data_IF_804294248738
#
_entry.id   IF_804294248738
#
_cell.length_a   1.000
_cell.length_b   1.000
_cell.length_c   1.000
_cell.angle_alpha   90.00
_cell.angle_beta   90.00
_cell.angle_gamma   90.00
#
_symmetry.space_group_name_H-M   'P 1'
#
loop_
_entity.id
_entity.type
_entity.pdbx_description
1 polymer ?
#
# COMPACT_ATOMS: atom_id res chain seq x y z
N UNK A 1 -16.65 -6.05 -11.59
CA UNK A 1 -15.75 -5.11 -12.24
C UNK A 1 -14.95 -6.09 -13.26
N UNK A 2 -13.87 -7.11 -12.21
CA UNK A 2 -13.01 -7.95 -12.57
C UNK A 2 -13.36 -8.42 -14.41
N UNK A 3 -14.75 -8.89 -14.35
CA UNK A 3 -15.29 -9.49 -15.71
C UNK A 3 -15.40 -8.70 -17.04
N UNK A 4 -15.51 -7.52 -16.92
CA UNK A 4 -15.99 -6.35 -17.64
C UNK A 4 -14.10 -5.82 -18.65
N UNK A 5 -13.51 -6.68 -17.93
CA UNK A 5 -11.91 -6.39 -18.33
C UNK A 5 -11.08 -7.43 -18.58
N UNK A 6 -10.22 -7.09 -19.98
CA UNK A 6 -9.64 -8.43 -20.53
C UNK A 6 -8.40 -8.15 -19.54
N UNK A 7 -8.02 -9.47 -19.42
CA UNK A 7 -6.63 -9.28 -18.64
C UNK A 7 -5.37 -10.53 -19.27
N UNK A 8 -4.35 -9.93 -19.20
CA UNK A 8 -3.33 -10.15 -19.84
C UNK A 8 -2.01 -10.82 -19.17
N UNK A 9 -1.14 -11.69 -19.41
CA UNK A 9 -0.03 -12.06 -18.36
C UNK A 9 1.04 -11.31 -19.34
N UNK A 10 2.03 -10.77 -18.38
CA UNK A 10 3.24 -9.83 -19.61
C UNK A 10 4.20 -10.44 -18.00
N UNK A 11 5.82 -10.20 -18.85
CA UNK A 11 6.59 -10.31 -18.23
C UNK A 11 7.12 -8.69 -18.03
N UNK A 12 7.72 -8.29 -16.55
CA UNK A 12 8.51 -7.18 -16.45
C UNK A 12 9.60 -7.05 -15.84
N UNK A 13 10.48 -6.67 -17.07
CA UNK A 13 12.33 -6.61 -16.92
C UNK A 13 12.55 -5.20 -16.37
N UNK A 14 13.55 -4.82 -15.36
CA UNK A 14 13.97 -3.77 -15.31
C UNK A 14 15.60 -4.08 -15.60
N UNK A 15 16.52 -3.26 -16.37
CA UNK A 15 17.59 -3.68 -16.26
C UNK A 15 18.49 -2.32 -16.30
N UNK A 16 19.13 -2.59 -15.00
CA UNK A 16 20.63 -1.53 -15.11
C UNK A 16 21.23 -0.99 -16.66
N UNK A 17 21.07 0.03 -17.06
CA UNK A 17 20.64 0.51 -18.47
C UNK A 17 22.77 0.92 -18.10
N UNK A 18 23.63 0.76 -17.47
CA UNK A 18 24.87 0.83 -17.71
C UNK A 18 25.82 -0.43 -17.42
N UNK A 19 25.45 -1.48 -16.91
CA UNK A 19 25.89 -2.55 -16.50
C UNK A 19 24.95 -3.79 -17.39
N UNK A 20 23.47 -4.03 -18.16
CA UNK A 20 23.18 -4.87 -18.58
C UNK A 20 22.50 -5.74 -17.58
N UNK A 21 22.89 -5.51 -16.18
CA UNK A 21 22.01 -6.15 -14.89
C UNK A 21 20.66 -6.61 -14.26
N UNK A 22 19.91 -7.56 -14.33
CA UNK A 22 18.60 -7.07 -14.71
C UNK A 22 18.48 -6.45 -12.85
N UNK A 23 17.79 -5.56 -12.45
CA UNK A 23 16.97 -5.17 -11.09
C UNK A 23 16.49 -5.48 -10.57
N UNK A 24 15.18 -5.90 -11.62
CA UNK A 24 13.79 -5.83 -11.35
C UNK A 24 13.29 -6.73 -12.20
N UNK A 25 12.56 -8.12 -11.75
CA UNK A 25 11.88 -9.36 -12.06
C UNK A 25 10.80 -9.36 -11.96
N UNK A 26 9.42 -9.86 -12.67
CA UNK A 26 8.33 -10.10 -11.95
C UNK A 26 7.83 -11.14 -14.01
N UNK A 27 8.19 -12.34 -13.67
CA UNK A 27 7.40 -12.70 -14.73
C UNK A 27 6.00 -13.45 -14.61
N UNK A 28 5.83 -13.43 -15.54
CA UNK A 28 4.20 -13.36 -16.02
C UNK A 28 3.05 -13.01 -15.17
N UNK A 29 3.21 -11.66 -14.72
CA UNK A 29 2.39 -10.90 -14.42
C UNK A 29 0.80 -10.33 -14.95
N UNK A 30 -0.10 -10.92 -14.08
CA UNK A 30 -0.94 -10.70 -14.73
C UNK A 30 -1.87 -9.15 -14.62
N UNK A 31 -1.98 -8.46 -15.61
CA UNK A 31 -2.60 -7.32 -15.48
C UNK A 31 -3.23 -6.92 -16.70
N UNK A 32 -4.64 -5.51 -16.51
CA UNK A 32 -5.43 -4.90 -17.64
C UNK A 32 -4.88 -5.25 -19.16
N UNK A 33 -5.57 -5.61 -20.02
CA UNK A 33 -4.80 -5.93 -21.21
C UNK A 33 -4.87 -4.06 -21.55
N UNK A 34 -5.53 -3.24 -21.03
CA UNK A 34 -5.14 -1.83 -21.70
C UNK A 34 -4.72 -0.82 -21.52
N UNK A 35 -3.93 -1.68 -19.98
CA UNK A 35 -2.73 -0.70 -19.33
C UNK A 35 -1.62 -0.54 -20.38
N UNK A 36 -0.83 0.29 -20.72
CA UNK A 36 0.11 0.53 -21.43
C UNK A 36 1.59 0.01 -20.48
N UNK A 37 2.08 -0.39 -21.28
CA UNK A 37 3.96 -1.39 -20.50
C UNK A 37 4.64 -0.06 -19.69
N UNK A 38 4.47 0.93 -19.73
CA UNK A 38 5.18 1.88 -18.65
C UNK A 38 4.20 1.64 -17.33
N UNK A 39 3.04 2.12 -17.25
CA UNK A 39 1.91 1.78 -16.12
C UNK A 39 2.35 0.72 -15.56
N UNK A 40 2.28 -0.36 -16.62
CA UNK A 40 2.34 -1.84 -15.87
C UNK A 40 3.75 -2.14 -15.52
N UNK A 41 4.85 -1.85 -16.30
CA UNK A 41 6.10 -1.13 -15.21
C UNK A 41 6.43 -0.91 -14.13
N UNK A 42 6.18 0.53 -13.80
CA UNK A 42 6.10 1.59 -12.86
C UNK A 42 4.91 0.74 -11.79
N UNK A 43 4.14 0.51 -11.93
CA UNK A 43 3.00 -0.50 -10.75
C UNK A 43 3.74 -1.76 -10.09
N UNK A 44 3.89 -2.32 -11.27
CA UNK A 44 5.16 -3.63 -10.61
C UNK A 44 5.84 -3.49 -10.26
N UNK A 45 7.23 -2.45 -10.34
CA UNK A 45 8.18 -2.24 -9.92
C UNK A 45 7.98 -1.31 -8.40
N UNK A 46 6.88 -0.75 -8.32
CA UNK A 46 6.92 0.30 -6.98
C UNK A 46 5.84 -0.02 -5.91
N UNK A 47 4.85 -1.05 -6.51
CA UNK A 47 4.02 -1.24 -5.43
C UNK A 47 3.22 -2.52 -5.42
N UNK A 48 3.54 -3.55 -6.21
CA UNK A 48 3.44 -4.82 -5.74
C UNK A 48 4.33 -5.20 -4.58
N UNK A 49 3.69 -6.53 -3.76
CA UNK A 49 4.29 -6.30 -2.49
C UNK A 49 4.97 -7.90 -2.96
N UNK A 50 6.44 -8.85 -2.12
CA UNK A 50 6.33 -9.94 -1.97
C UNK A 50 7.73 -10.07 -3.04
N UNK A 51 8.96 -10.53 -2.82
CA UNK A 51 10.05 -10.16 -3.69
C UNK A 51 10.43 -12.17 -3.84
N UNK A 52 9.66 -13.11 -3.50
CA UNK A 52 9.45 -14.33 -3.74
C UNK A 52 8.69 -14.94 -4.57
N UNK A 53 8.80 -14.96 -5.64
CA UNK A 53 7.51 -16.06 -5.96
C UNK A 53 7.01 -17.15 -5.58
N UNK A 54 5.75 -17.33 -5.72
CA UNK A 54 5.08 -18.65 -4.69
C UNK A 54 5.18 -18.44 -3.40
N UNK A 55 5.49 -16.93 -2.61
CA UNK A 55 4.94 -16.71 -1.28
C UNK A 55 4.23 -15.90 -1.37
N UNK A 56 3.34 -16.48 -0.51
CA UNK A 56 2.20 -16.23 0.09
C UNK A 56 1.78 -14.55 -0.17
N UNK A 57 2.91 -13.88 -0.01
CA UNK A 57 2.74 -13.08 -0.28
C UNK A 57 3.22 -11.98 -1.58
N UNK A 58 3.57 -12.91 -2.16
CA UNK A 58 3.84 -12.36 -3.58
C UNK A 58 2.78 -12.39 -4.62
N UNK A 59 2.54 -10.83 -4.76
CA UNK A 59 1.66 -10.38 -5.53
C UNK A 59 1.74 -10.21 -6.84
N UNK A 60 0.88 -11.03 -7.97
CA UNK A 60 1.63 -11.63 -9.16
C UNK A 60 0.61 -11.61 -10.16
N UNK A 61 -0.53 -10.87 -9.51
CA UNK A 61 -1.36 -9.76 -9.98
C UNK A 61 -2.31 -8.88 -9.96
N UNK A 62 -2.32 -7.99 -10.90
CA UNK A 62 -2.57 -6.43 -10.26
C UNK A 62 -4.43 -6.32 -9.42
N UNK A 63 -4.98 -7.80 -9.39
CA UNK A 63 -5.68 -7.85 -8.54
C UNK A 63 -5.78 -7.76 -7.47
N UNK A 64 -4.05 -8.64 -6.58
CA UNK A 64 -4.00 -8.76 -5.41
C UNK A 64 -3.80 -7.11 -5.32
N UNK A 65 -3.31 -6.15 -5.49
CA UNK A 65 -3.33 -4.77 -5.20
C UNK A 65 -4.71 -3.99 -4.91
N UNK A 66 -5.63 -4.24 -5.86
CA UNK A 66 -6.57 -3.57 -6.43
C UNK A 66 -7.43 -4.47 -4.85
N UNK A 67 -7.56 -5.29 -4.77
CA UNK A 67 -8.35 -5.88 -3.65
C UNK A 67 -7.61 -5.14 -2.59
N UNK A 68 -6.52 -5.49 -2.32
CA UNK A 68 -5.40 -5.12 -1.02
C UNK A 68 -6.46 -3.83 -0.29
N UNK A 69 -6.18 -2.82 -1.66
CA UNK A 69 -6.30 -1.57 -1.05
C UNK A 69 -7.88 -1.06 -1.13
N UNK A 70 -8.95 -2.11 -2.35
CA UNK A 70 -10.46 -1.57 -1.88
C UNK A 70 -11.48 -2.26 -0.59
N UNK A 71 -10.76 -3.41 -0.75
CA UNK A 71 -10.82 -4.58 1.35
C UNK A 71 -10.61 -3.14 2.01
N UNK A 72 -10.12 -3.01 2.31
CA UNK A 72 -8.65 -2.32 3.62
C UNK A 72 -10.10 -1.34 3.54
N UNK A 73 -10.21 0.24 2.27
CA UNK A 73 -11.26 1.16 2.61
C UNK A 73 -12.62 0.03 3.08
N UNK A 74 -12.76 -0.39 2.39
CA UNK A 74 -14.18 -0.83 2.75
C UNK A 74 -14.41 -1.30 4.29
N UNK A 75 -13.36 -2.37 4.38
CA UNK A 75 -13.55 -3.08 5.97
C UNK A 75 -13.03 -1.50 7.18
N UNK A 76 -12.78 -0.98 7.09
CA UNK A 76 -12.61 0.93 7.89
C UNK A 76 -13.20 1.34 7.68
N UNK A 77 -14.40 1.57 6.47
CA UNK A 77 -15.11 2.44 6.00
C UNK A 77 -16.91 1.63 7.10
N UNK A 78 -16.97 0.02 6.86
CA UNK A 78 -17.46 -0.37 7.93
C UNK A 78 -17.51 -0.13 9.33
N UNK A 79 -16.61 -0.30 9.51
CA UNK A 79 -16.32 -0.13 11.18
C UNK A 79 -16.65 1.28 11.59
N UNK A 80 -16.71 2.30 10.95
CA UNK A 80 -16.34 3.35 11.69
C UNK A 80 -17.91 3.87 10.98
N UNK A 81 -18.74 3.18 10.64
CA UNK A 81 -19.84 3.13 10.21
C UNK A 81 -20.21 4.18 9.16
N UNK A 82 -19.62 4.26 7.84
CA UNK A 82 -19.49 5.45 7.27
C UNK A 82 -20.54 4.06 5.97
N UNK A 83 -21.16 2.62 6.38
CA UNK A 83 -22.24 2.92 5.48
C UNK A 83 -23.26 2.43 6.40
N UNK A 84 -24.55 2.23 5.57
CA UNK A 84 -25.77 2.44 5.92
C UNK A 84 -26.24 0.48 5.98
N UNK A 85 -26.04 0.02 4.88
CA UNK A 85 -25.85 -1.65 5.01
C UNK A 85 -24.61 -2.24 4.75
N UNK A 86 -24.64 -4.04 4.38
CA UNK A 86 -23.71 -4.25 4.05
C UNK A 86 -23.11 -4.43 2.51
N UNK A 87 -24.47 -3.76 1.56
CA UNK A 87 -24.80 -3.91 0.22
C UNK A 87 -24.12 -2.48 0.28
N UNK A 88 -24.42 -1.74 0.48
CA UNK A 88 -23.88 -0.43 0.39
C UNK A 88 -22.09 -0.61 0.73
N UNK A 89 -21.72 -1.02 1.57
CA UNK A 89 -20.01 -1.46 1.81
C UNK A 89 -19.78 -2.76 0.46
N UNK A 90 -20.66 -3.32 0.03
CA UNK A 90 -20.24 -3.55 -1.35
C UNK A 90 -20.16 -3.30 -2.44
N UNK A 91 -20.97 -2.38 -2.52
CA UNK A 91 -21.17 -1.56 -3.68
C UNK A 91 -19.66 -0.72 -3.78
N UNK A 92 -19.33 -0.30 -2.89
CA UNK A 92 -18.41 0.70 -2.49
C UNK A 92 -17.21 0.26 -3.09
N UNK A 93 -16.70 -0.94 -2.45
CA UNK A 93 -16.06 -1.98 -2.78
C UNK A 93 -15.66 -2.25 -4.39
N UNK A 94 -16.52 -2.37 -4.89
CA UNK A 94 -16.75 -3.02 -5.92
C UNK A 94 -16.44 -1.84 -7.49
N UNK A 95 -16.92 -0.44 -6.89
CA UNK A 95 -16.37 0.79 -7.49
C UNK A 95 -15.35 1.38 -7.60
N UNK A 96 -14.44 1.06 -6.35
CA UNK A 96 -13.27 1.18 -6.24
C UNK A 96 -12.61 0.48 -6.76
N UNK A 97 -12.79 -0.67 -7.18
CA UNK A 97 -11.55 -1.78 -7.80
C UNK A 97 -12.19 -1.03 -9.09
N UNK A 98 -13.55 -0.97 -9.91
CA UNK A 98 -13.49 -0.17 -10.71
C UNK A 98 -12.86 1.07 -11.78
N UNK A 99 -12.69 1.79 -10.71
CA UNK A 99 -11.75 2.54 -11.10
C UNK A 99 -10.68 2.67 -10.82
N UNK A 100 -10.03 1.96 -10.21
CA UNK A 100 -8.84 1.54 -10.15
C UNK A 100 -8.16 1.17 -11.29
N UNK A 101 -9.08 -0.15 -11.96
CA UNK A 101 -8.83 -1.24 -13.19
C UNK A 101 -8.76 -0.03 -14.33
N UNK A 102 -9.75 0.89 -14.56
CA UNK A 102 -10.34 1.97 -15.32
C UNK A 102 -8.89 3.09 -15.32
N UNK A 103 -8.27 3.02 -14.39
CA UNK A 103 -7.31 4.48 -14.05
C UNK A 103 -7.98 5.95 -13.99
N UNK A 104 -9.49 5.53 -13.64
CA UNK A 104 -10.21 6.56 -13.40
C UNK A 104 -9.55 7.26 -12.23
N UNK A 105 -9.27 6.57 -10.77
CA UNK A 105 -8.90 7.11 -9.58
C UNK A 105 -7.83 6.24 -9.62
N UNK A 106 -6.70 6.87 -8.75
CA UNK A 106 -4.89 5.76 -8.03
C UNK A 106 -5.18 6.91 -6.46
N UNK A 107 -4.42 6.08 -5.70
CA UNK A 107 -4.55 6.59 -4.45
C UNK A 107 -3.03 7.03 -4.97
N UNK A 108 -2.16 7.98 -3.71
CA UNK A 108 -1.09 8.40 -3.43
C UNK A 108 -0.04 7.22 -3.37
N UNK A 109 1.44 7.21 -3.08
CA UNK A 109 1.98 6.53 -2.90
C UNK A 109 2.35 5.50 -2.17
N UNK A 110 2.15 6.24 -0.87
CA UNK A 110 2.12 5.74 0.59
C UNK A 110 0.85 5.08 0.44
N UNK A 111 -0.13 5.09 0.19
CA UNK A 111 -1.80 3.79 -0.10
C UNK A 111 -1.11 2.49 -0.67
N UNK A 112 -0.66 2.77 -1.72
CA UNK A 112 -0.34 1.70 -2.34
C UNK A 112 1.07 0.66 -1.72
N UNK A 113 2.08 1.66 -1.15
CA UNK A 113 3.12 0.80 -0.30
C UNK A 113 2.57 0.14 0.87
N UNK A 114 1.59 0.54 1.68
CA UNK A 114 1.64 0.12 2.90
C UNK A 114 0.37 0.08 3.01
N UNK A 115 -0.73 0.04 2.71
CA UNK A 115 -2.02 -0.53 2.86
C UNK A 115 -2.59 -1.26 2.40
N UNK A 116 -2.89 -2.61 3.39
CA UNK A 116 -3.76 -3.45 3.47
C UNK A 116 -3.16 -4.71 3.50
N UNK A 117 -1.47 -4.52 4.16
CA UNK A 117 -0.54 -5.90 4.16
C UNK A 117 -0.77 -6.42 5.45
N UNK A 118 -1.50 -5.92 6.62
CA UNK A 118 -1.97 -6.02 7.90
C UNK A 118 -3.56 -6.43 7.54
N UNK A 119 -4.25 -5.64 6.92
CA UNK A 119 -5.70 -5.98 6.50
C UNK A 119 -5.81 -7.66 6.27
N UNK A 120 -5.41 -7.37 4.97
CA UNK A 120 -5.08 -8.79 4.16
C UNK A 120 -4.75 -10.17 5.35
N UNK A 121 -4.06 -10.05 6.21
CA UNK A 121 -3.77 -10.99 7.21
C UNK A 121 -5.16 -11.29 7.83
N UNK A 122 -5.48 -10.01 8.38
CA UNK A 122 -6.41 -10.27 9.50
C UNK A 122 -7.85 -10.53 8.79
N UNK A 123 -8.07 -10.35 7.49
CA UNK A 123 -9.78 -10.20 6.79
C UNK A 123 -9.69 -11.49 6.21
N UNK A 124 -9.01 -11.01 5.40
CA UNK A 124 -8.97 -12.15 3.93
C UNK A 124 -8.18 -13.43 3.70
N UNK A 125 -7.43 -13.60 4.53
CA UNK A 125 -6.30 -14.90 4.62
C UNK A 125 -6.07 -15.38 6.22
N UNK A 126 -7.37 -15.85 6.58
CA UNK A 126 -6.76 -16.35 7.68
C UNK A 126 -5.49 -18.11 8.32
N UNK A 127 -5.78 -18.39 6.65
CA UNK A 127 -4.25 -19.38 6.40
C UNK A 127 -3.17 -18.90 6.80
N UNK A 128 -2.85 -17.02 6.79
CA UNK A 128 -1.27 -16.66 6.96
C UNK A 128 -1.55 -16.19 8.44
N UNK A 129 -2.66 -16.21 9.28
CA UNK A 129 -2.21 -15.65 10.67
C UNK A 129 -1.90 -17.00 11.66
N UNK A 130 -1.37 -18.31 11.03
CA UNK A 130 -0.61 -18.58 12.22
C UNK A 130 0.97 -18.89 12.07
N UNK A 131 1.06 -18.07 10.42
CA UNK A 131 2.75 -18.69 10.02
C UNK A 131 3.16 -16.95 9.63
N UNK A 132 2.08 -15.69 9.95
CA UNK A 132 2.67 -13.99 9.67
C UNK A 132 3.61 -13.86 10.83
N UNK A 133 4.79 -13.94 10.18
CA UNK A 133 6.28 -13.54 11.06
C UNK A 133 6.29 -11.67 11.29
N UNK A 134 5.13 -11.00 10.90
CA UNK A 134 4.75 -9.71 10.72
C UNK A 134 5.80 -9.50 9.39
N UNK A 135 5.74 -9.05 8.44
CA UNK A 135 6.47 -8.12 7.56
C UNK A 135 6.22 -6.19 8.21
N UNK A 136 7.33 -5.83 8.21
CA UNK A 136 7.73 -4.57 8.64
C UNK A 136 8.41 -5.06 10.29
N UNK A 137 9.29 -3.74 10.75
CA UNK A 137 10.06 -3.88 11.93
C UNK A 137 8.51 -3.37 12.80
N UNK A 138 8.95 -3.79 14.30
CA UNK A 138 7.98 -3.22 15.19
C UNK A 138 8.08 -1.32 15.16
N UNK A 139 7.27 -0.57 15.05
CA UNK A 139 7.41 0.50 15.30
C UNK A 139 6.22 0.94 16.63
N UNK A 140 5.90 2.49 16.40
CA UNK A 140 5.72 3.29 17.71
C UNK A 140 4.39 3.91 16.82
N UNK A 141 2.76 3.87 17.60
CA UNK A 141 2.17 4.69 17.26
C UNK A 141 1.55 5.12 17.98
N UNK A 142 1.55 6.76 17.87
CA UNK A 142 1.21 7.66 18.91
C UNK A 142 -0.61 8.25 18.32
N UNK A 143 -1.12 7.72 19.34
CA UNK A 143 -2.73 8.37 19.14
C UNK A 143 -2.99 9.26 20.04
N UNK A 144 -4.44 10.01 19.95
CA UNK A 144 -4.97 10.82 20.90
C UNK A 144 -5.26 12.22 20.41
N UNK A 145 -5.68 13.68 21.48
CA UNK A 145 -5.35 14.56 21.13
C UNK A 145 -3.84 15.52 21.34
N UNK A 146 -4.26 16.48 21.01
CA UNK A 146 -2.87 17.51 21.59
C UNK A 146 -2.40 17.63 22.54
N UNK A 147 -3.52 17.54 23.73
CA UNK A 147 -3.19 17.39 25.00
C UNK A 147 -3.16 15.71 26.10
N UNK A 148 -3.18 14.89 25.33
CA UNK A 148 -3.25 13.36 25.54
C UNK A 148 -3.27 12.35 24.33
N UNK A 149 -1.86 12.23 24.05
CA UNK A 149 -1.18 12.22 23.10
C UNK A 149 -0.41 10.43 24.11
N UNK A 150 -1.01 9.61 23.59
CA UNK A 150 -0.33 8.01 23.96
C UNK A 150 0.56 7.41 22.92
N UNK A 151 1.55 6.90 23.01
CA UNK A 151 2.50 6.13 22.34
C UNK A 151 2.74 5.32 22.97
N UNK A 152 2.71 3.67 21.86
CA UNK A 152 2.37 2.88 22.63
C UNK A 152 3.32 2.00 20.87
N UNK A 153 4.02 0.95 21.39
CA UNK A 153 4.72 -0.37 20.10
C UNK A 153 3.74 -1.09 19.64
N UNK A 154 3.40 -1.20 18.45
CA UNK A 154 2.93 -1.66 17.44
C UNK A 154 3.45 -3.06 16.95
N UNK A 155 3.01 -4.31 16.50
CA UNK A 155 3.86 -5.30 15.95
C UNK A 155 4.68 -5.49 14.58
N UNK A 156 4.17 -4.60 13.26
CA UNK A 156 4.14 -4.16 12.45
C UNK A 156 3.86 -2.61 12.40
N UNK A 157 5.09 -2.18 11.12
CA UNK A 157 4.42 -0.71 10.27
C UNK A 157 3.24 -0.66 9.52
N UNK A 158 2.88 -1.89 9.04
CA UNK A 158 1.74 -2.00 8.40
C UNK A 158 0.45 -1.96 8.99
N UNK A 159 0.70 -2.28 10.60
CA UNK A 159 -0.46 -1.95 11.51
C UNK A 159 -1.36 -0.99 11.66
N UNK A 160 -0.70 0.35 11.50
CA UNK A 160 -1.11 1.46 11.21
C UNK A 160 -0.33 2.39 10.48
N UNK A 161 -0.73 1.97 9.06
CA UNK A 161 -0.17 2.87 7.73
C UNK A 161 0.33 4.27 7.83
N UNK A 162 1.02 4.44 7.28
CA UNK A 162 1.19 5.86 6.80
C UNK A 162 0.59 6.30 5.51
N UNK A 163 -0.76 6.67 5.24
CA UNK A 163 -1.12 6.93 3.85
C UNK A 163 -0.98 8.39 3.34
N UNK A 164 -0.19 9.27 3.90
CA UNK A 164 -0.34 10.73 3.31
C UNK A 164 1.08 10.68 2.68
N UNK A 165 0.94 11.24 1.66
CA UNK A 165 2.20 11.43 0.45
C UNK A 165 3.25 12.74 1.07
N UNK A 166 2.38 13.52 1.41
CA UNK A 166 3.01 14.90 1.91
C UNK A 166 2.70 15.83 2.86
N UNK A 167 3.82 16.38 3.52
CA UNK A 167 3.96 16.91 4.69
C UNK A 167 4.12 18.20 4.88
N UNK A 168 3.08 19.29 5.25
CA UNK A 168 3.94 20.34 5.46
C UNK A 168 4.14 20.88 7.22
N UNK A 169 5.61 21.06 6.97
CA UNK A 169 6.08 21.04 8.63
C UNK A 169 6.88 22.44 8.68
N UNK A 170 6.76 23.15 9.86
CA UNK A 170 7.26 24.26 10.38
C UNK A 170 8.86 24.34 11.14
N UNK A 171 9.84 25.02 11.14
CA UNK A 171 10.71 25.28 10.97
C UNK A 171 10.84 26.38 12.18
N UNK A 172 11.65 26.39 13.41
CA UNK A 172 11.70 27.53 13.77
C UNK A 172 12.98 27.52 14.00
N UNK A 173 13.65 29.46 14.15
CA UNK A 173 14.78 29.54 14.20
C UNK A 173 16.28 29.54 15.12
N UNK A 174 15.84 28.45 16.15
CA UNK A 174 17.04 27.71 16.73
C UNK A 174 17.44 26.48 16.70
N UNK A 175 18.43 26.60 17.11
CA UNK A 175 19.59 25.11 16.35
C UNK A 175 19.00 24.10 16.81
N UNK A 176 18.15 24.02 17.95
CA UNK A 176 17.78 23.06 18.23
C UNK A 176 16.75 22.84 17.49
N UNK A 177 15.65 23.67 17.01
CA UNK A 177 14.32 23.41 16.25
C UNK A 177 14.93 22.88 14.53
N UNK A 178 15.56 23.01 13.99
CA UNK A 178 16.64 23.01 13.34
C UNK A 178 16.88 21.10 13.25
N UNK A 179 17.53 20.80 14.52
CA UNK A 179 17.95 19.63 14.49
C UNK A 179 16.25 18.84 14.50
N UNK A 180 15.41 19.31 15.48
CA UNK A 180 14.43 18.38 15.65
C UNK A 180 13.70 18.68 13.92
N UNK A 181 13.64 19.17 13.48
CA UNK A 181 13.54 19.33 12.17
C UNK A 181 13.86 18.22 11.08
N UNK A 182 14.98 18.35 11.07
CA UNK A 182 15.73 16.80 10.38
C UNK A 182 15.06 15.37 11.11
N UNK A 183 15.05 15.36 12.12
CA UNK A 183 14.49 13.96 12.55
C UNK A 183 13.17 14.03 11.96
N UNK A 184 12.41 15.02 12.36
CA UNK A 184 11.23 14.40 11.37
C UNK A 184 11.20 14.29 10.02
N UNK A 185 11.85 14.85 9.25
CA UNK A 185 12.08 14.85 7.71
C UNK A 185 12.32 13.11 7.72
N UNK A 186 13.62 12.60 8.48
CA UNK A 186 13.98 11.22 8.33
C UNK A 186 13.07 9.94 9.10
N UNK A 187 12.06 10.50 9.56
CA UNK A 187 10.93 9.55 9.45
C UNK A 187 9.21 9.96 8.78
N UNK A 188 9.88 10.98 8.57
CA UNK A 188 8.42 10.97 7.32
C UNK A 188 9.37 10.02 5.93
N UNK A 189 10.57 10.48 5.55
CA UNK A 189 11.06 9.92 4.17
C UNK A 189 10.80 8.19 4.78
N UNK A 190 11.19 7.83 6.06
CA UNK A 190 11.41 6.57 6.30
C UNK A 190 9.99 5.75 5.65
N UNK A 191 8.73 6.54 6.05
CA UNK A 191 7.41 5.72 5.67
C UNK A 191 7.07 5.81 4.66
N UNK A 192 8.05 6.62 3.30
CA UNK A 192 7.66 6.53 1.93
C UNK A 192 7.08 8.02 1.53
N UNK A 193 6.75 8.85 2.50
CA UNK A 193 5.83 10.63 2.59
C UNK A 193 7.16 11.36 2.12
N UNK A 194 7.17 12.53 2.01
CA UNK A 194 7.46 13.54 1.66
C UNK A 194 7.07 15.15 2.14
#
# INVERSE_FOLDING_TARGET
>A
PYDEVDWTRRDVRIMDWKTGKTIYERLGLEAPAHWDDNAVKITADKYLFGSEPGSLEYEDSFRNIYDRISNTYTVWGWEEGYFATLEDAEIFNEEIKAMLVQQIWAPNSPVWFNIGHWEQWRWGRPDLRENYTGHGNKAYHTKGTKNNLKTFMVQSTYEYPQCSACFLTEVGDSMEDILDHLTTEGRIFASGSG
#
